data_IF_923209098835
#
_entry.id   IF_923209098835
#
_cell.length_a   1.000
_cell.length_b   1.000
_cell.length_c   1.000
_cell.angle_alpha   90.00
_cell.angle_beta   90.00
_cell.angle_gamma   90.00
#
_symmetry.space_group_name_H-M   'P 1'
#
loop_
_entity.id
_entity.type
_entity.pdbx_description
1 polymer ?
#
# COMPACT_ATOMS: atom_id res chain seq x y z
N UNK A 1 30.82 64.80 -33.36
CA UNK A 1 30.61 63.36 -33.85
C UNK A 1 31.38 62.33 -32.98
N UNK A 2 31.10 61.51 -31.44
CA UNK A 2 31.71 60.92 -30.94
C UNK A 2 30.14 59.65 -30.47
N UNK A 3 29.93 58.63 -31.35
CA UNK A 3 28.44 57.45 -30.48
C UNK A 3 29.42 56.66 -29.90
N UNK A 4 28.72 56.16 -28.94
CA UNK A 4 29.33 55.24 -27.97
C UNK A 4 28.61 54.29 -28.52
N UNK A 5 28.87 52.70 -28.70
CA UNK A 5 28.74 50.71 -28.78
C UNK A 5 27.84 51.25 -27.82
N UNK A 6 26.39 50.17 -27.42
CA UNK A 6 25.54 49.99 -27.21
C UNK A 6 26.04 48.40 -26.42
N UNK A 7 26.03 48.14 -25.36
CA UNK A 7 26.15 46.78 -25.14
C UNK A 7 24.73 45.78 -24.95
N UNK A 8 25.18 44.92 -25.74
CA UNK A 8 23.72 43.92 -25.75
C UNK A 8 24.41 42.67 -24.39
N UNK A 9 23.71 42.76 -23.60
CA UNK A 9 23.51 41.83 -22.01
C UNK A 9 22.51 40.69 -22.71
N UNK A 10 23.60 39.50 -22.91
CA UNK A 10 22.83 38.30 -23.06
C UNK A 10 22.50 37.66 -21.68
N UNK A 11 21.84 37.33 -21.90
CA UNK A 11 20.84 36.41 -20.68
C UNK A 11 20.92 35.58 -21.35
N UNK A 12 21.46 34.07 -20.38
CA UNK A 12 21.39 32.91 -20.62
C UNK A 12 19.87 32.29 -19.73
N UNK A 13 18.91 32.12 -20.91
CA UNK A 13 17.74 31.25 -20.12
C UNK A 13 18.03 29.97 -19.90
N UNK A 14 18.27 29.68 -18.55
CA UNK A 14 18.59 28.11 -18.30
C UNK A 14 17.21 27.46 -18.25
N UNK A 15 17.16 26.73 -18.98
CA UNK A 15 16.17 25.79 -19.04
C UNK A 15 16.01 24.46 -18.09
N UNK A 16 15.14 24.85 -17.47
CA UNK A 16 15.28 23.50 -16.46
C UNK A 16 13.17 23.13 -16.77
N UNK A 17 13.39 22.41 -17.76
CA UNK A 17 12.46 21.57 -18.37
C UNK A 17 11.93 20.32 -17.94
N UNK A 18 11.22 19.93 -17.35
CA UNK A 18 11.09 18.39 -16.94
C UNK A 18 11.00 17.35 -18.49
N UNK A 19 11.44 16.01 -18.08
CA UNK A 19 11.64 15.48 -19.62
C UNK A 19 10.35 15.17 -20.03
N UNK A 20 10.34 15.37 -21.24
CA UNK A 20 8.64 15.22 -21.95
C UNK A 20 8.68 13.47 -22.16
N UNK A 21 7.03 13.33 -21.00
CA UNK A 21 7.12 12.02 -21.45
C UNK A 21 5.93 11.81 -22.81
N UNK A 22 6.88 11.36 -23.47
CA UNK A 22 6.25 10.88 -25.04
C UNK A 22 5.04 9.96 -24.92
N UNK A 23 4.11 10.65 -24.51
CA UNK A 23 2.67 9.87 -24.41
C UNK A 23 2.17 9.43 -26.18
N UNK A 24 2.50 8.45 -26.43
CA UNK A 24 2.19 8.22 -28.12
C UNK A 24 1.23 7.22 -28.09
N UNK A 25 -0.22 8.46 -28.40
CA UNK A 25 -1.40 7.72 -29.01
C UNK A 25 -1.49 7.02 -29.95
N UNK A 26 -0.61 5.70 -29.93
CA UNK A 26 -0.47 4.99 -30.47
C UNK A 26 -1.45 4.09 -31.67
N UNK A 27 -2.24 4.69 -32.85
CA UNK A 27 -3.37 3.27 -33.24
C UNK A 27 -2.49 2.19 -33.44
N UNK A 28 -3.27 1.11 -32.68
CA UNK A 28 -2.55 -0.35 -32.44
C UNK A 28 -2.88 -0.63 -33.93
N UNK A 29 -1.93 -1.36 -34.49
CA UNK A 29 -1.37 -2.41 -35.93
C UNK A 29 -1.18 -3.26 -34.81
N UNK A 30 -2.46 -4.25 -35.23
CA UNK A 30 -2.26 -5.69 -34.40
C UNK A 30 -1.03 -6.51 -35.40
N UNK A 31 -0.26 -7.01 -34.54
CA UNK A 31 0.67 -8.26 -34.23
C UNK A 31 0.14 -9.10 -33.48
N UNK A 32 -0.49 -9.68 -34.22
CA UNK A 32 -1.08 -10.80 -33.05
C UNK A 32 0.00 -12.52 -33.02
N UNK A 33 0.84 -12.28 -32.55
CA UNK A 33 1.16 -13.97 -32.34
C UNK A 33 0.97 -14.83 -32.47
N UNK A 34 0.10 -16.13 -32.87
CA UNK A 34 -0.42 -17.17 -32.78
C UNK A 34 0.54 -18.19 -32.37
N UNK A 35 0.75 -18.52 -31.33
CA UNK A 35 1.78 -19.65 -30.71
C UNK A 35 0.45 -20.57 -30.24
N UNK A 36 0.75 -21.83 -31.46
CA UNK A 36 0.04 -22.36 -31.26
C UNK A 36 -0.26 -23.54 -29.79
N UNK A 37 -1.60 -23.06 -29.77
CA UNK A 37 -2.06 -24.00 -28.04
C UNK A 37 -2.33 -22.71 -27.45
N UNK A 38 -2.81 -21.09 -27.06
CA UNK A 38 -3.50 -20.71 -26.50
C UNK A 38 -3.98 -19.97 -27.10
N UNK A 39 -4.88 -18.91 -26.48
CA UNK A 39 -5.57 -18.36 -27.15
C UNK A 39 -5.23 -16.77 -27.14
N UNK A 40 -5.86 -16.06 -28.28
CA UNK A 40 -5.06 -15.02 -28.97
C UNK A 40 -5.61 -13.30 -27.25
N UNK A 41 -4.29 -13.37 -26.56
CA UNK A 41 -4.71 -12.24 -25.37
C UNK A 41 -4.18 -11.08 -26.18
N UNK A 42 -4.71 -9.73 -26.12
CA UNK A 42 -4.38 -8.43 -25.81
C UNK A 42 -3.49 -7.55 -25.59
N UNK A 43 -2.67 -7.32 -26.05
CA UNK A 43 -1.41 -6.27 -25.16
C UNK A 43 -2.97 -4.90 -24.44
N UNK A 44 -2.93 -5.08 -23.71
CA UNK A 44 -3.67 -3.91 -22.53
C UNK A 44 -2.63 -2.85 -22.66
N UNK A 45 -1.80 -3.00 -21.80
CA UNK A 45 -1.01 -2.08 -21.89
C UNK A 45 0.38 -1.92 -21.95
N UNK A 46 1.68 -1.30 -22.81
CA UNK A 46 3.23 -2.07 -22.50
C UNK A 46 3.58 -0.76 -21.86
N UNK A 47 5.03 -0.64 -21.13
CA UNK A 47 5.53 0.45 -20.78
C UNK A 47 6.91 -0.13 -20.64
N UNK A 48 8.20 0.79 -20.79
CA UNK A 48 8.97 0.35 -21.13
C UNK A 48 10.28 1.07 -19.94
N UNK A 49 11.31 0.64 -19.60
CA UNK A 49 12.02 0.66 -18.69
C UNK A 49 14.04 -0.03 -19.20
N UNK A 50 14.28 1.19 -20.02
CA UNK A 50 15.67 0.53 -20.74
C UNK A 50 15.22 -0.86 -21.46
N UNK A 51 16.12 -1.53 -20.91
CA UNK A 51 16.10 -2.85 -21.85
C UNK A 51 14.73 -4.08 -21.54
N UNK A 52 13.79 -3.40 -20.34
CA UNK A 52 12.73 -4.20 -20.18
C UNK A 52 11.66 -3.36 -20.37
N UNK A 53 10.61 -4.30 -20.45
CA UNK A 53 9.54 -4.13 -20.87
C UNK A 53 8.39 -5.00 -20.21
N UNK A 54 7.79 -4.45 -19.72
CA UNK A 54 6.83 -4.22 -18.73
C UNK A 54 5.19 -4.70 -19.75
N UNK A 55 4.69 -5.87 -19.59
CA UNK A 55 3.52 -6.17 -20.73
C UNK A 55 2.84 -6.35 -19.29
N UNK A 56 0.56 -5.77 -20.05
CA UNK A 56 -0.34 -6.61 -19.65
C UNK A 56 -1.33 -7.39 -20.57
N UNK A 57 -1.23 -8.50 -20.64
CA UNK A 57 -2.17 -9.52 -21.78
C UNK A 57 -3.67 -9.30 -20.63
N UNK A 58 -4.57 -9.25 -21.91
CA UNK A 58 -6.14 -9.00 -21.74
C UNK A 58 -6.64 -10.35 -22.40
N UNK A 59 -7.75 -11.04 -22.09
CA UNK A 59 -8.49 -12.15 -22.84
C UNK A 59 -9.74 -10.99 -23.24
N UNK A 60 -9.73 -11.04 -25.07
CA UNK A 60 -10.58 -9.89 -26.12
C UNK A 60 -11.54 -10.33 -25.60
N UNK A 61 -12.19 -10.92 -24.83
CA UNK A 61 -13.85 -11.79 -24.92
C UNK A 61 -14.28 -10.29 -23.44
N UNK A 62 -14.05 -9.25 -22.77
CA UNK A 62 -14.58 -8.29 -22.51
C UNK A 62 -15.62 -7.87 -23.19
N UNK A 63 -16.83 -8.48 -23.43
CA UNK A 63 -18.20 -7.84 -23.51
C UNK A 63 -18.02 -6.99 -22.02
N UNK A 64 -18.64 -5.95 -22.59
CA UNK A 64 -19.18 -4.99 -21.28
C UNK A 64 -20.50 -5.29 -20.95
N UNK A 65 -21.02 -6.81 -20.83
CA UNK A 65 -22.19 -7.19 -20.40
C UNK A 65 -22.02 -7.68 -19.01
N UNK A 66 -21.96 -6.80 -18.13
CA UNK A 66 -21.42 -6.47 -16.51
C UNK A 66 -23.31 -7.22 -16.16
N UNK A 67 -23.43 -8.18 -16.48
CA UNK A 67 -24.97 -8.79 -16.15
C UNK A 67 -24.63 -9.45 -14.33
N UNK A 68 -25.87 -8.68 -13.98
CA UNK A 68 -24.90 -8.58 -11.93
C UNK A 68 -25.32 -9.80 -11.24
N UNK A 69 -24.51 -10.84 -12.20
CA UNK A 69 -24.72 -12.36 -11.70
C UNK A 69 -23.40 -13.25 -11.93
N UNK A 70 -22.61 -12.46 -12.90
CA UNK A 70 -21.00 -13.42 -13.45
C UNK A 70 -20.06 -12.16 -13.64
N UNK A 71 -19.08 -12.16 -12.59
CA UNK A 71 -17.90 -11.42 -12.69
C UNK A 71 -17.21 -11.97 -14.04
N UNK A 72 -16.82 -11.27 -15.15
CA UNK A 72 -16.17 -11.63 -16.18
C UNK A 72 -15.09 -12.40 -15.28
N UNK A 73 -14.84 -13.72 -16.20
CA UNK A 73 -13.46 -14.25 -15.75
C UNK A 73 -12.71 -13.37 -16.62
N UNK A 74 -12.25 -12.32 -16.77
CA UNK A 74 -11.05 -12.13 -17.61
C UNK A 74 -9.90 -12.11 -16.48
N UNK A 75 -8.60 -13.11 -16.89
CA UNK A 75 -7.70 -13.06 -16.22
C UNK A 75 -6.79 -12.12 -16.85
N UNK A 76 -5.93 -11.19 -15.95
CA UNK A 76 -4.90 -10.09 -16.76
C UNK A 76 -3.86 -10.97 -16.26
N UNK A 77 -2.66 -10.86 -17.52
CA UNK A 77 -1.34 -11.61 -17.42
C UNK A 77 -0.60 -10.76 -17.67
N UNK A 78 0.34 -10.33 -16.26
CA UNK A 78 1.28 -9.38 -16.23
C UNK A 78 2.74 -10.29 -17.11
N UNK A 79 4.07 -9.84 -18.04
CA UNK A 79 4.99 -10.08 -18.52
C UNK A 79 5.89 -9.00 -17.91
N UNK A 80 6.91 -9.54 -17.32
CA UNK A 80 8.27 -8.71 -17.78
C UNK A 80 9.39 -9.58 -18.66
N UNK A 81 9.48 -8.47 -19.46
CA UNK A 81 10.21 -9.03 -20.66
C UNK A 81 11.45 -8.09 -20.75
N UNK A 82 13.12 -8.88 -20.65
CA UNK A 82 14.68 -8.19 -20.92
C UNK A 82 14.88 -9.01 -22.35
N UNK A 83 15.33 -7.72 -22.86
CA UNK A 83 15.47 -8.16 -24.32
C UNK A 83 14.09 -9.31 -25.49
N UNK A 84 13.33 -8.89 -24.99
CA UNK A 84 12.23 -9.52 -25.80
C UNK A 84 11.80 -11.17 -25.13
N UNK A 85 12.91 -11.49 -24.06
CA UNK A 85 12.22 -13.07 -23.32
C UNK A 85 12.14 -12.55 -22.34
N UNK A 86 10.88 -13.47 -21.86
CA UNK A 86 10.20 -13.24 -20.58
C UNK A 86 11.13 -13.47 -19.43
N UNK A 87 11.37 -12.84 -18.40
CA UNK A 87 12.12 -13.13 -17.08
C UNK A 87 11.07 -13.24 -16.11
N UNK A 88 9.59 -12.93 -15.98
CA UNK A 88 8.76 -12.63 -15.02
C UNK A 88 7.51 -13.08 -15.52
N UNK A 89 6.17 -13.55 -15.22
CA UNK A 89 4.90 -13.76 -15.92
C UNK A 89 4.27 -14.32 -14.37
N UNK A 90 2.92 -13.61 -14.55
CA UNK A 90 1.81 -13.81 -13.44
C UNK A 90 0.36 -13.58 -14.12
N UNK A 91 -0.20 -15.04 -14.08
CA UNK A 91 -1.50 -14.14 -14.11
C UNK A 91 -2.51 -13.99 -12.72
N UNK A 92 -3.62 -13.21 -13.07
CA UNK A 92 -4.37 -13.10 -11.96
C UNK A 92 -5.77 -12.58 -12.23
N UNK A 93 -6.73 -13.27 -11.78
CA UNK A 93 -8.25 -12.81 -12.06
C UNK A 93 -8.60 -11.66 -11.44
N UNK A 94 -8.42 -11.51 -10.50
CA UNK A 94 -9.23 -9.73 -9.87
C UNK A 94 -8.09 -8.83 -10.41
N UNK A 95 -6.77 -8.86 -10.69
CA UNK A 95 -5.85 -7.85 -11.62
C UNK A 95 -4.39 -7.65 -11.15
N UNK A 96 -4.20 -7.24 -12.49
CA UNK A 96 -2.46 -6.68 -12.17
C UNK A 96 -2.42 -5.26 -13.40
N UNK A 97 -1.35 -4.47 -12.04
CA UNK A 97 -1.61 -2.84 -12.63
C UNK A 97 -0.29 -2.44 -12.06
N UNK A 98 0.35 -2.00 -13.33
CA UNK A 98 1.57 -0.61 -12.80
C UNK A 98 0.92 1.06 -12.16
N UNK A 99 1.41 1.33 -11.06
CA UNK A 99 0.89 2.54 -10.29
C UNK A 99 1.06 3.01 -11.58
N UNK A 100 0.01 4.15 -11.54
CA UNK A 100 -0.22 5.60 -12.62
C UNK A 100 -0.18 5.01 -13.80
N UNK A 101 -0.71 3.57 -14.25
CA UNK A 101 -0.81 3.03 -15.20
C UNK A 101 -2.31 3.20 -15.26
N UNK A 102 -3.45 3.12 -16.43
CA UNK A 102 -4.64 3.36 -17.06
C UNK A 102 -5.66 2.20 -17.05
N UNK A 103 -4.72 0.99 -15.86
CA UNK A 103 -5.43 0.18 -15.78
C UNK A 103 -6.80 -0.03 -15.58
N UNK A 104 -7.36 -1.58 -16.07
CA UNK A 104 -8.73 -1.24 -16.31
C UNK A 104 -9.56 -1.28 -15.02
N UNK A 105 -9.59 -0.82 -13.99
CA UNK A 105 -10.02 -0.32 -12.72
C UNK A 105 -10.04 1.18 -12.07
N UNK A 106 -9.41 1.66 -12.96
CA UNK A 106 -9.12 2.83 -12.65
C UNK A 106 -9.71 4.36 -13.88
N UNK A 107 -11.09 3.86 -13.67
CA UNK A 107 -11.79 4.76 -14.44
C UNK A 107 -12.40 5.68 -13.17
N UNK A 108 -11.95 5.74 -12.01
CA UNK A 108 -12.30 6.94 -10.38
C UNK A 108 -10.67 7.83 -10.41
N UNK A 109 -9.74 7.04 -10.42
CA UNK A 109 -8.67 7.56 -9.86
C UNK A 109 -8.01 8.59 -10.87
N UNK A 110 -8.05 8.89 -11.94
CA UNK A 110 -7.89 9.74 -13.00
C UNK A 110 -8.55 10.98 -12.54
N UNK A 111 -9.71 11.05 -12.03
CA UNK A 111 -10.06 12.24 -11.47
C UNK A 111 -9.51 12.67 -10.37
N UNK A 112 -8.63 11.84 -9.35
CA UNK A 112 -8.20 12.64 -8.46
C UNK A 112 -6.56 11.98 -8.26
N UNK A 113 -6.14 12.85 -8.72
CA UNK A 113 -4.50 13.64 -9.08
C UNK A 113 -4.07 13.61 -7.80
N UNK A 114 -3.37 12.60 -6.85
CA UNK A 114 -3.52 12.65 -5.70
C UNK A 114 -2.07 12.86 -5.60
N UNK A 115 -1.18 13.41 -6.91
CA UNK A 115 0.34 13.46 -5.98
C UNK A 115 1.64 12.35 -6.19
N UNK A 116 1.13 11.75 -5.61
CA UNK A 116 2.48 10.40 -5.53
C UNK A 116 2.22 9.54 -6.47
N UNK A 117 3.26 10.04 -7.65
CA UNK A 117 4.12 8.85 -8.75
C UNK A 117 4.49 8.15 -7.65
N UNK A 118 4.19 6.52 -8.33
CA UNK A 118 5.20 5.78 -8.18
C UNK A 118 7.11 5.87 -8.74
N UNK A 119 7.98 5.74 -8.19
CA UNK A 119 9.01 5.65 -9.29
C UNK A 119 9.93 5.46 -10.02
N UNK A 120 8.61 4.36 -10.43
CA UNK A 120 9.14 3.24 -11.63
C UNK A 120 10.06 3.56 -12.59
N UNK A 121 11.35 2.47 -12.31
CA UNK A 121 12.33 2.54 -12.92
C UNK A 121 13.49 3.85 -12.33
N UNK A 122 13.25 3.60 -11.32
CA UNK A 122 14.40 5.05 -10.29
C UNK A 122 14.56 3.52 -9.42
N UNK A 123 15.98 4.30 -8.78
CA UNK A 123 16.55 3.43 -7.54
C UNK A 123 15.81 4.02 -6.09
N UNK A 124 15.40 3.23 -5.62
CA UNK A 124 14.36 2.82 -4.66
C UNK A 124 15.18 2.99 -3.46
N UNK A 125 16.54 1.88 -3.35
CA UNK A 125 16.65 0.91 -2.28
C UNK A 125 17.83 1.90 -1.86
N UNK A 126 18.74 2.48 -3.04
CA UNK A 126 19.68 2.91 -2.53
C UNK A 126 21.24 2.35 -3.34
N UNK A 127 20.95 1.62 -4.71
CA UNK A 127 21.90 0.51 -4.60
C UNK A 127 22.36 0.90 -6.29
N UNK A 128 22.09 2.19 -6.54
CA UNK A 128 22.15 2.42 -8.16
C UNK A 128 21.69 1.67 -9.21
N UNK A 129 20.65 0.77 -9.02
CA UNK A 129 20.31 0.01 -9.49
C UNK A 129 18.38 0.64 -9.68
N UNK A 130 17.57 0.51 -10.78
CA UNK A 130 16.35 0.56 -10.64
C UNK A 130 15.08 -0.40 -10.53
N UNK A 131 14.17 0.13 -9.68
CA UNK A 131 13.24 -1.53 -9.48
C UNK A 131 11.88 -0.62 -10.29
N UNK A 132 11.12 -2.06 -10.16
CA UNK A 132 9.71 -2.42 -10.58
C UNK A 132 9.04 -2.56 -9.53
N UNK A 133 7.96 -2.06 -9.43
CA UNK A 133 6.64 -2.15 -8.34
C UNK A 133 5.48 -2.85 -9.39
N UNK A 134 5.28 -4.00 -9.17
CA UNK A 134 3.53 -4.36 -9.94
C UNK A 134 3.03 -4.81 -8.45
N UNK A 135 1.72 -4.42 -8.92
CA UNK A 135 0.65 -4.92 -8.01
C UNK A 135 -0.33 -6.01 -8.27
N UNK A 136 -0.71 -6.82 -6.92
CA UNK A 136 -2.15 -7.79 -7.49
C UNK A 136 -3.18 -7.55 -6.57
N UNK A 137 -4.37 -7.64 -6.84
CA UNK A 137 -5.40 -7.50 -6.47
C UNK A 137 -6.01 -9.43 -6.42
N UNK A 138 -5.92 -10.06 -5.44
CA UNK A 138 -6.83 -11.45 -5.42
C UNK A 138 -8.34 -10.83 -5.03
N UNK A 139 -8.65 -9.82 -5.09
CA UNK A 139 -10.55 -9.55 -4.80
C UNK A 139 -10.32 -8.58 -3.90
N UNK A 140 -11.56 -9.34 -2.66
CA UNK A 140 -11.65 -9.00 -1.35
C UNK A 140 -10.94 -9.41 0.01
N UNK A 141 -9.72 -10.43 -0.46
CA UNK A 141 -9.26 -11.29 0.09
C UNK A 141 -7.34 -10.96 0.46
N UNK A 142 -6.75 -11.09 -0.98
CA UNK A 142 -5.29 -10.82 -1.04
C UNK A 142 -4.83 -9.66 -1.48
N UNK A 143 -4.03 -8.63 -1.14
CA UNK A 143 -3.51 -7.79 -1.86
C UNK A 143 -1.98 -8.01 -2.07
N UNK A 144 -1.25 -7.69 -2.34
CA UNK A 144 0.62 -7.76 -2.86
C UNK A 144 0.76 -6.80 -4.02
N UNK A 145 2.28 -6.67 -3.53
CA UNK A 145 3.20 -5.28 -4.23
C UNK A 145 3.93 -6.59 -4.66
N UNK A 146 4.61 -6.71 -5.71
CA UNK A 146 5.65 -7.24 -6.17
C UNK A 146 6.79 -6.31 -6.36
N UNK A 147 8.05 -6.27 -5.78
CA UNK A 147 9.54 -5.27 -6.06
C UNK A 147 10.54 -6.12 -6.71
N UNK A 148 10.93 -5.44 -8.05
CA UNK A 148 11.88 -6.23 -8.29
C UNK A 148 12.83 -5.33 -8.83
N UNK A 149 14.07 -5.65 -8.61
CA UNK A 149 15.26 -4.74 -9.04
C UNK A 149 15.22 -5.08 -10.57
N UNK A 150 15.81 -3.95 -12.13
CA UNK A 150 15.60 -3.93 -12.72
C UNK A 150 16.90 -3.03 -13.46
N UNK A 151 18.04 -3.67 -14.32
CA UNK A 151 19.16 -2.96 -14.76
C UNK A 151 20.19 -3.83 -15.21
N UNK A 152 20.91 -4.05 -14.79
CA UNK A 152 22.09 -5.03 -14.98
C UNK A 152 21.50 -6.09 -14.79
N UNK A 153 21.02 -6.68 -13.90
CA UNK A 153 20.11 -8.19 -14.21
C UNK A 153 19.06 -7.55 -13.48
N UNK A 154 18.10 -8.93 -13.86
CA UNK A 154 16.65 -8.71 -12.79
C UNK A 154 16.98 -9.78 -11.68
N UNK A 155 16.14 -9.29 -10.53
CA UNK A 155 15.74 -9.79 -9.44
C UNK A 155 14.49 -9.51 -8.80
N UNK A 156 14.25 -10.63 -8.15
CA UNK A 156 12.70 -10.02 -7.61
C UNK A 156 13.65 -9.67 -5.80
N UNK A 157 13.35 -8.61 -5.56
CA UNK A 157 13.67 -8.10 -4.07
C UNK A 157 12.65 -8.70 -3.30
N UNK A 158 10.96 -7.89 -3.15
CA UNK A 158 10.34 -8.66 -2.33
C UNK A 158 9.16 -9.12 -2.93
N UNK A 159 8.28 -9.35 -1.92
CA UNK A 159 6.48 -9.79 -1.98
C UNK A 159 6.14 -8.49 -0.71
N UNK A 160 5.37 -7.47 -0.98
CA UNK A 160 4.67 -6.92 0.31
C UNK A 160 3.54 -7.19 0.32
N UNK A 161 3.01 -7.71 1.73
CA UNK A 161 1.35 -8.02 1.82
C UNK A 161 0.54 -7.35 2.27
N UNK A 162 -0.28 -6.55 1.71
CA UNK A 162 -0.94 -5.63 1.76
C UNK A 162 -2.63 -5.89 2.37
N UNK A 163 -2.87 -7.63 2.83
CA UNK A 163 -3.51 -7.43 3.10
C UNK A 163 -4.80 -7.76 2.68
N UNK A 164 -6.14 -7.82 3.20
CA UNK A 164 -7.36 -7.85 3.43
C UNK A 164 -8.10 -6.29 3.57
N UNK A 165 -8.14 -5.99 2.35
CA UNK A 165 -9.15 -4.67 2.23
C UNK A 165 -10.52 -4.93 1.51
N UNK A 166 -11.74 -4.61 2.03
CA UNK A 166 -13.17 -4.36 1.54
C UNK A 166 -13.26 -3.48 0.88
N UNK A 167 -12.26 -2.38 1.04
CA UNK A 167 -12.50 -1.28 -0.23
C UNK A 167 -11.30 -1.01 -1.19
N UNK A 168 -12.06 -1.01 -2.36
CA UNK A 168 -10.65 -0.29 -3.63
C UNK A 168 -9.45 -0.14 -3.10
N UNK A 169 -8.73 -1.12 -3.40
CA UNK A 169 -7.41 -0.92 -3.37
C UNK A 169 -6.77 0.11 -4.43
N UNK A 170 -8.10 0.93 -5.25
CA UNK A 170 -7.87 2.03 -6.19
C UNK A 170 -7.23 3.37 -4.95
N UNK A 171 -7.30 3.45 -4.13
CA UNK A 171 -6.65 4.56 -3.36
C UNK A 171 -5.09 4.18 -3.34
N UNK A 172 -4.51 5.01 -4.46
CA UNK A 172 -3.41 4.61 -4.44
C UNK A 172 -2.69 6.00 -3.33
N UNK A 173 -3.42 6.54 -2.40
CA UNK A 173 -2.68 7.02 -1.17
C UNK A 173 -2.66 5.71 -0.06
N UNK A 174 -3.17 4.58 -0.15
CA UNK A 174 -2.71 3.12 0.68
C UNK A 174 -1.50 2.59 0.72
N UNK A 175 -0.79 2.73 -0.83
CA UNK A 175 0.99 2.05 -0.98
C UNK A 175 1.36 3.88 -1.58
N UNK A 176 2.62 3.88 -0.47
CA UNK A 176 3.20 5.04 -0.79
C UNK A 176 4.70 4.54 -1.29
N UNK A 177 5.75 5.06 -2.28
CA UNK A 177 7.34 4.87 -1.60
C UNK A 177 7.20 6.50 -1.64
N UNK A 178 8.27 6.61 -0.45
CA UNK A 178 8.59 7.74 -0.31
C UNK A 178 9.65 7.76 0.80
N UNK A 179 10.88 9.12 0.39
CA UNK A 179 11.99 9.32 1.17
C UNK A 179 11.21 10.08 2.57
N UNK A 180 11.37 9.12 3.65
CA UNK A 180 10.74 9.99 4.70
C UNK A 180 11.92 10.58 5.98
N UNK A 181 13.48 9.66 5.39
CA UNK A 181 14.34 10.20 6.49
C UNK A 181 15.63 11.26 5.72
N UNK A 182 15.09 11.33 4.67
CA UNK A 182 16.37 12.12 3.56
C UNK A 182 17.18 11.59 3.26
N UNK A 183 17.28 9.75 3.70
CA UNK A 183 18.47 9.26 2.82
C UNK A 183 18.66 8.80 1.36
N UNK A 184 17.40 8.99 0.68
CA UNK A 184 17.37 9.24 -0.78
C UNK A 184 16.89 7.71 -0.87
N UNK A 185 16.80 6.45 0.23
CA UNK A 185 15.92 5.47 -0.21
C UNK A 185 14.46 5.37 0.28
N UNK A 186 13.80 5.02 -0.71
CA UNK A 186 12.29 5.35 -0.10
C UNK A 186 11.54 4.23 0.50
N UNK A 187 11.19 4.48 1.63
CA UNK A 187 10.38 4.09 3.00
C UNK A 187 8.94 3.54 1.61
N UNK A 188 8.09 2.52 1.93
CA UNK A 188 6.87 1.92 1.93
C UNK A 188 6.36 2.30 3.25
N UNK A 189 4.83 2.95 2.77
CA UNK A 189 4.04 3.46 3.55
C UNK A 189 2.70 2.86 3.02
N UNK A 190 2.46 1.61 3.82
CA UNK A 190 1.17 0.45 3.86
C UNK A 190 0.59 0.75 5.17
N UNK A 191 -1.11 -0.39 4.51
CA UNK A 191 -1.80 -0.19 5.90
C UNK A 191 -1.69 -1.89 5.93
N UNK A 192 -1.46 -2.21 7.03
CA UNK A 192 -1.46 -3.57 8.00
C UNK A 192 -2.47 -3.59 8.36
N UNK A 193 -3.53 -4.50 7.98
CA UNK A 193 -4.62 -5.16 7.72
C UNK A 193 -4.89 -6.21 8.61
N UNK A 194 -3.47 -6.73 9.19
CA UNK A 194 -3.74 -8.07 9.57
C UNK A 194 -4.96 -8.02 10.91
N UNK A 195 -4.99 -7.15 11.47
CA UNK A 195 -5.55 -6.68 12.61
C UNK A 195 -7.00 -6.32 12.41
N UNK A 196 -7.89 -6.33 11.31
CA UNK A 196 -8.72 -6.46 10.77
C UNK A 196 -9.93 -7.21 11.36
N UNK A 197 -10.28 -6.76 12.73
CA UNK A 197 -10.85 -7.72 13.60
C UNK A 197 -12.40 -7.86 13.59
N UNK A 198 -13.00 -8.94 13.72
CA UNK A 198 -14.63 -9.23 14.05
C UNK A 198 -15.42 -8.15 13.33
N UNK A 199 -14.78 -6.99 12.40
CA UNK A 199 -15.96 -6.04 11.74
C UNK A 199 -15.56 -6.63 10.64
N UNK A 200 -16.50 -7.10 10.05
CA UNK A 200 -17.23 -7.31 8.39
C UNK A 200 -16.68 -6.12 8.12
N UNK A 201 -15.90 -6.22 6.80
CA UNK A 201 -15.66 -5.20 5.80
C UNK A 201 -15.37 -4.08 6.30
N UNK A 202 -15.71 -2.85 5.86
CA UNK A 202 -15.15 -1.37 5.32
C UNK A 202 -14.84 -0.80 7.28
N UNK A 203 -15.46 -1.32 8.17
CA UNK A 203 -14.47 -1.42 9.56
C UNK A 203 -13.67 -2.02 9.76
N UNK A 204 -13.12 -2.48 9.51
CA UNK A 204 -11.82 -3.12 9.67
C UNK A 204 -10.69 -2.07 10.41
N UNK A 205 -9.91 -1.69 11.21
CA UNK A 205 -8.92 -0.67 11.54
C UNK A 205 -7.48 -1.22 11.06
N UNK A 206 -7.51 -0.69 9.81
CA UNK A 206 -6.39 -0.71 9.39
C UNK A 206 -5.49 -0.01 9.96
N UNK A 207 -3.68 -0.26 10.36
CA UNK A 207 -3.09 0.83 10.86
C UNK A 207 -1.59 0.96 10.02
N UNK A 208 -1.19 2.29 10.05
CA UNK A 208 0.04 2.73 9.18
C UNK A 208 0.84 2.12 9.42
N UNK A 209 1.86 1.81 8.31
CA UNK A 209 3.22 0.99 8.46
C UNK A 209 4.27 1.45 7.60
N UNK A 210 5.16 1.33 7.76
CA UNK A 210 6.73 2.16 7.32
C UNK A 210 7.40 1.08 7.81
N UNK A 211 7.72 0.53 5.80
CA UNK A 211 8.99 -0.33 5.66
C UNK A 211 10.01 0.71 5.16
N UNK A 212 11.33 0.31 5.51
CA UNK A 212 12.61 0.53 4.92
C UNK A 212 13.43 -0.79 4.58
N UNK A 213 13.88 -0.08 3.14
CA UNK A 213 14.60 -1.24 2.81
C UNK A 213 15.89 -1.27 3.57
N UNK A 214 16.23 -2.64 3.87
CA UNK A 214 17.52 -3.00 5.00
C UNK A 214 17.56 -4.56 4.67
N UNK A 215 19.19 -4.59 4.79
CA UNK A 215 20.20 -5.89 4.79
C UNK A 215 19.13 -6.85 3.68
N UNK A 216 19.03 -6.21 2.38
CA UNK A 216 17.89 -7.22 1.33
C UNK A 216 16.66 -7.45 1.21
N UNK A 217 16.35 -6.86 2.60
CA UNK A 217 14.42 -6.92 3.15
C UNK A 217 14.20 -5.56 3.47
N UNK A 218 12.51 -5.45 2.79
CA UNK A 218 11.67 -4.38 3.70
C UNK A 218 11.86 -4.64 5.49
N UNK A 219 12.01 -4.02 6.36
CA UNK A 219 11.71 -4.13 7.96
C UNK A 219 11.23 -2.80 8.20
N UNK A 220 10.71 -2.96 9.28
CA UNK A 220 9.48 -1.91 10.03
C UNK A 220 10.46 -0.87 10.42
N UNK A 221 9.96 0.19 9.94
CA UNK A 221 10.74 1.58 10.25
C UNK A 221 10.44 2.34 11.55
N UNK A 222 10.38 1.64 12.87
CA UNK A 222 9.74 1.97 13.77
C UNK A 222 10.60 3.39 14.45
N UNK A 223 11.33 3.54 14.14
CA UNK A 223 12.07 4.95 14.46
C UNK A 223 10.92 5.97 13.89
N UNK A 224 10.88 5.47 12.66
CA UNK A 224 9.97 6.57 11.56
C UNK A 224 8.42 6.70 12.34
N UNK A 225 8.05 5.74 12.46
CA UNK A 225 6.51 4.95 13.09
C UNK A 225 6.14 5.91 14.53
N UNK A 226 7.35 6.11 15.24
CA UNK A 226 7.34 6.31 16.38
C UNK A 226 6.91 7.77 16.66
N UNK A 227 5.48 7.62 17.38
CA UNK A 227 4.60 9.28 18.11
C UNK A 227 5.15 9.66 19.30
N UNK A 228 4.96 10.88 19.52
CA UNK A 228 5.02 11.79 21.07
C UNK A 228 4.02 10.82 21.80
N UNK A 229 4.02 10.49 23.30
CA UNK A 229 2.91 10.43 23.81
C UNK A 229 2.03 11.04 23.84
N UNK A 230 0.29 10.38 23.71
CA UNK A 230 -0.39 11.72 24.49
C UNK A 230 -0.66 12.31 25.64
N UNK A 231 -1.05 13.42 25.73
CA UNK A 231 -0.96 13.47 27.49
C UNK A 231 -2.19 13.20 28.15
N UNK A 232 -2.04 13.06 28.92
CA UNK A 232 -3.25 12.21 29.87
C UNK A 232 -4.69 12.96 29.32
N UNK A 233 -5.04 13.95 29.81
CA UNK A 233 -5.73 15.04 29.36
C UNK A 233 -6.62 14.40 27.74
N UNK A 234 -6.05 14.53 26.76
CA UNK A 234 -5.95 14.29 25.49
C UNK A 234 -6.70 12.45 25.03
N UNK A 235 -6.18 11.83 26.24
CA UNK A 235 -6.14 10.27 26.19
C UNK A 235 -8.15 10.31 27.12
N UNK A 236 -7.99 10.80 28.05
CA UNK A 236 -9.73 11.09 28.74
C UNK A 236 -10.39 11.61 27.76
N UNK A 237 -10.02 12.67 26.34
CA UNK A 237 -11.02 13.34 25.71
C UNK A 237 -11.22 12.44 24.51
N UNK A 238 -10.23 11.69 24.33
CA UNK A 238 -10.67 10.81 23.29
C UNK A 238 -11.25 9.37 23.93
N UNK A 239 -10.76 9.26 25.20
CA UNK A 239 -11.45 8.08 25.57
C UNK A 239 -13.21 7.89 25.72
N UNK A 240 -13.57 9.65 26.47
CA UNK A 240 -14.76 9.98 26.63
C UNK A 240 -15.79 10.17 25.51
N UNK A 241 -15.59 10.50 24.07
CA UNK A 241 -15.78 10.05 22.75
C UNK A 241 -16.25 8.71 22.36
N UNK A 242 -15.49 8.02 22.62
CA UNK A 242 -15.69 6.56 21.78
C UNK A 242 -16.85 5.64 23.01
N UNK A 243 -16.99 6.29 24.35
CA UNK A 243 -17.19 5.79 25.18
C UNK A 243 -19.02 6.17 25.07
N UNK A 244 -18.94 7.32 24.13
CA UNK A 244 -20.09 8.09 24.44
C UNK A 244 -20.94 7.36 22.88
N UNK A 245 -20.45 6.31 22.30
CA UNK A 245 -20.96 5.74 21.14
C UNK A 245 -20.90 4.65 21.72
N UNK A 246 -20.93 4.59 22.57
CA UNK A 246 -21.25 2.68 23.37
C UNK A 246 -22.37 2.54 23.36
N UNK A 247 -23.26 1.63 22.76
CA UNK A 247 -24.66 1.38 22.78
C UNK A 247 -25.25 1.04 23.84
N UNK A 248 -26.35 1.73 24.14
CA UNK A 248 -27.30 1.77 25.46
C UNK A 248 -27.71 0.84 25.67
N UNK A 249 -28.20 -0.64 24.96
CA UNK A 249 -29.02 -1.78 24.83
C UNK A 249 -27.58 -2.58 24.96
N UNK A 250 -27.97 -3.44 26.35
CA UNK A 250 -27.40 -4.17 26.57
C UNK A 250 -27.46 -6.09 26.32
N UNK A 251 -27.35 -5.94 24.33
CA UNK A 251 -27.08 -7.17 23.70
C UNK A 251 -25.82 -7.76 24.71
N UNK A 252 -25.49 -9.50 25.10
CA UNK A 252 -24.50 -9.84 24.92
C UNK A 252 -23.60 -9.81 24.04
N UNK A 253 -22.53 -9.14 23.64
CA UNK A 253 -21.77 -8.39 23.19
C UNK A 253 -20.94 -9.50 22.33
N UNK A 254 -21.25 -10.07 21.17
CA UNK A 254 -20.47 -10.92 20.37
C UNK A 254 -18.95 -9.79 20.06
N UNK A 255 -18.16 -10.10 20.04
CA UNK A 255 -16.76 -9.23 19.05
C UNK A 255 -17.10 -8.11 18.00
N UNK A 256 -17.87 -8.05 17.28
CA UNK A 256 -18.33 -7.63 16.26
C UNK A 256 -19.02 -6.25 16.85
N UNK A 257 -20.05 -5.76 18.07
CA UNK A 257 -20.27 -4.88 18.52
C UNK A 257 -19.64 -3.70 19.11
N UNK A 258 -18.53 -3.83 19.19
CA UNK A 258 -17.76 -2.73 19.56
C UNK A 258 -17.21 -1.69 19.13
N UNK A 259 -17.09 -0.04 19.14
CA UNK A 259 -17.25 0.89 18.44
C UNK A 259 -15.85 0.44 18.06
N UNK A 260 -15.51 0.45 16.43
CA UNK A 260 -14.76 0.01 15.51
C UNK A 260 -13.72 1.44 16.18
N UNK A 261 -14.09 2.57 16.08
CA UNK A 261 -13.13 3.56 16.39
C UNK A 261 -11.88 3.14 18.31
N UNK A 262 -12.61 2.35 18.36
CA UNK A 262 -11.84 1.87 19.42
C UNK A 262 -10.54 1.19 19.48
N UNK A 263 -10.33 0.24 18.57
CA UNK A 263 -9.28 -0.54 18.17
C UNK A 263 -8.28 0.09 17.23
N UNK A 264 -9.34 0.90 16.42
CA UNK A 264 -8.52 1.82 15.67
C UNK A 264 -7.46 3.04 16.00
N UNK A 265 -8.00 3.13 17.12
CA UNK A 265 -7.19 4.25 18.31
C UNK A 265 -6.40 3.28 18.84
N UNK A 266 -6.55 1.95 19.49
CA UNK A 266 -5.26 1.15 20.39
C UNK A 266 -4.48 0.62 19.48
N UNK A 267 -4.97 0.57 18.00
CA UNK A 267 -3.96 0.57 16.96
C UNK A 267 -2.84 1.38 16.77
N UNK A 268 -3.32 2.49 16.16
CA UNK A 268 -2.59 3.72 16.15
C UNK A 268 -1.46 4.25 17.60
N UNK A 269 -2.02 3.97 18.56
CA UNK A 269 -1.08 3.94 19.52
C UNK A 269 -0.16 2.94 19.60
N UNK A 270 -0.48 1.59 19.45
CA UNK A 270 0.47 0.49 19.22
C UNK A 270 1.64 0.72 18.82
N UNK A 271 1.16 0.90 17.31
CA UNK A 271 1.92 1.02 16.05
C UNK A 271 3.07 2.08 15.97
N UNK A 272 2.51 3.37 16.69
CA UNK A 272 3.43 4.57 16.99
C UNK A 272 4.01 4.67 18.62
N UNK A 273 4.26 3.34 19.35
CA UNK A 273 5.20 3.09 19.86
C UNK A 273 4.45 3.80 21.60
N UNK A 274 3.41 3.64 21.94
CA UNK A 274 2.16 3.87 22.82
C UNK A 274 1.68 2.87 23.11
N UNK A 275 2.01 1.91 23.57
CA UNK A 275 0.99 0.39 23.91
C UNK A 275 0.48 0.84 25.51
N UNK A 276 1.63 1.22 25.93
CA UNK A 276 1.28 1.40 28.22
C UNK A 276 -0.17 2.72 27.64
N UNK A 277 0.07 3.72 26.62
CA UNK A 277 -1.24 4.71 27.08
C UNK A 277 -2.49 3.65 26.12
N UNK A 278 -2.15 2.70 25.19
CA UNK A 278 -2.91 1.90 24.29
C UNK A 278 -3.93 1.14 25.47
N UNK A 279 -3.47 0.36 26.32
CA UNK A 279 -3.94 -0.24 27.44
C UNK A 279 -4.61 0.81 28.43
N UNK A 280 -4.18 2.07 28.86
CA UNK A 280 -4.68 2.77 29.75
C UNK A 280 -5.89 2.81 29.05
N UNK A 281 -5.45 3.55 27.80
CA UNK A 281 -7.13 3.94 26.74
C UNK A 281 -8.34 2.81 26.72
N UNK A 282 -8.09 1.48 26.63
CA UNK A 282 -9.37 0.72 26.58
C UNK A 282 -9.85 0.62 27.95
N UNK A 283 -9.17 0.23 29.36
CA UNK A 283 -9.55 0.91 30.39
C UNK A 283 -10.35 2.03 30.92
N UNK A 284 -10.33 3.34 30.12
CA UNK A 284 -11.20 4.39 30.38
C UNK A 284 -12.16 3.97 29.84
N UNK A 285 -12.12 3.43 28.27
CA UNK A 285 -13.36 3.56 27.56
C UNK A 285 -14.41 2.36 27.75
N UNK A 286 -13.71 1.10 28.47
CA UNK A 286 -14.17 0.04 29.12
C UNK A 286 -15.09 -0.05 30.20
N UNK A 287 -16.65 0.12 29.62
CA UNK A 287 -17.59 0.49 30.86
C UNK A 287 -17.53 -0.45 32.46
N UNK A 288 -17.60 0.24 33.36
CA UNK A 288 -17.48 -0.28 34.23
C UNK A 288 -18.48 -1.31 34.83
N UNK A 289 -18.23 -2.72 35.06
CA UNK A 289 -18.86 -4.07 35.39
C UNK A 289 -19.16 -5.13 34.39
N UNK A 290 -18.81 -3.99 32.83
CA UNK A 290 -19.12 -5.38 31.50
C UNK A 290 -17.92 -5.97 31.93
N UNK A 291 -18.41 -7.29 31.60
CA UNK A 291 -17.48 -8.33 31.33
C UNK A 291 -17.09 -9.09 30.30
N UNK A 292 -15.76 -9.57 30.14
CA UNK A 292 -15.44 -9.90 28.38
C UNK A 292 -13.99 -8.86 28.16
N UNK A 293 -13.81 -7.99 28.97
CA UNK A 293 -12.73 -7.03 28.59
C UNK A 293 -11.80 -8.07 28.12
N UNK A 294 -10.99 -8.78 29.32
CA UNK A 294 -9.71 -9.89 29.20
C UNK A 294 -9.65 -10.61 27.87
N UNK A 295 -11.05 -11.33 28.02
CA UNK A 295 -10.71 -12.47 27.11
C UNK A 295 -11.13 -12.10 26.06
N UNK A 296 -11.19 -10.80 25.08
CA UNK A 296 -11.23 -10.10 24.59
C UNK A 296 -9.91 -9.25 23.67
N UNK A 297 -9.34 -8.97 24.93
CA UNK A 297 -7.43 -8.16 24.79
C UNK A 297 -6.93 -9.64 24.85
N UNK A 298 -7.08 -10.80 25.24
CA UNK A 298 -6.28 -11.65 25.18
C UNK A 298 -6.06 -12.12 23.27
N UNK A 299 -7.60 -12.49 23.10
CA UNK A 299 -7.92 -12.09 21.98
C UNK A 299 -7.37 -11.04 20.49
N UNK A 300 -7.30 -10.09 20.86
CA UNK A 300 -6.52 -8.66 20.65
C UNK A 300 -5.33 -9.48 20.58
N UNK A 301 -4.57 -9.43 21.69
CA UNK A 301 -2.70 -9.84 21.37
C UNK A 301 -2.73 -11.10 20.40
N UNK A 302 -3.53 -12.43 20.29
CA UNK A 302 -3.28 -13.28 19.39
C UNK A 302 -3.37 -12.96 17.72
N UNK A 303 -3.98 -11.69 17.86
CA UNK A 303 -3.64 -11.35 16.23
C UNK A 303 -3.18 -10.11 15.99
N UNK A 304 -2.58 -9.42 16.90
CA UNK A 304 -1.48 -8.54 16.65
C UNK A 304 -0.19 -9.06 16.12
N UNK A 305 -0.27 -10.26 16.94
CA UNK A 305 1.36 -11.76 16.83
C UNK A 305 1.08 -12.43 14.90
N UNK A 306 0.42 -12.19 14.42
CA UNK A 306 -0.04 -12.77 13.21
C UNK A 306 0.70 -11.26 12.26
N UNK A 307 0.79 -10.37 12.95
CA UNK A 307 1.22 -9.56 11.94
C UNK A 307 2.90 -9.80 11.76
N UNK A 308 3.04 -9.71 10.44
CA UNK A 308 4.45 -9.36 10.15
C UNK A 308 5.02 -8.30 10.85
N UNK A 309 4.80 -7.77 11.03
CA UNK A 309 5.10 -6.23 11.37
C UNK A 309 5.42 -6.49 13.28
N UNK A 310 4.69 -7.51 13.87
CA UNK A 310 4.45 -7.39 14.73
C UNK A 310 5.54 -7.67 15.64
N UNK A 311 6.76 -8.74 15.50
CA UNK A 311 8.35 -8.51 15.93
C UNK A 311 9.00 -6.75 16.36
N UNK A 312 8.74 -6.54 15.61
CA UNK A 312 9.38 -5.04 15.55
C UNK A 312 8.53 -3.78 16.41
N UNK A 313 7.01 -4.49 16.25
CA UNK A 313 6.66 -3.07 16.90
C UNK A 313 6.40 -3.54 18.57
N UNK A 314 6.52 -4.92 19.05
CA UNK A 314 6.54 -5.41 20.02
C UNK A 314 7.33 -5.04 20.88
N UNK A 315 8.78 -5.06 19.60
CA UNK A 315 10.01 -4.18 20.52
C UNK A 315 10.32 -2.73 20.77
N UNK A 316 9.84 -2.32 19.74
CA UNK A 316 9.59 -0.74 19.77
C UNK A 316 8.88 -0.23 21.45
N UNK A 317 7.91 -0.90 22.10
CA UNK A 317 6.94 -0.54 22.78
C UNK A 317 7.22 -1.22 24.10
N UNK A 318 8.34 -2.12 24.27
CA UNK A 318 8.92 -3.01 25.22
C UNK A 318 8.07 -3.94 25.66
N UNK A 319 7.43 -4.64 24.89
CA UNK A 319 6.53 -6.06 25.33
C UNK A 319 7.18 -6.84 25.16
N UNK A 320 6.62 -7.59 26.56
CA UNK A 320 6.50 -9.53 26.57
C UNK A 320 5.96 -10.10 25.25
N UNK A 321 6.23 -11.36 25.74
CA UNK A 321 5.88 -12.36 24.03
C UNK A 321 4.50 -12.11 24.46
N UNK A 322 3.55 -12.15 25.57
CA UNK A 322 2.32 -12.01 25.73
C UNK A 322 1.79 -10.73 25.35
N UNK A 323 2.33 -9.89 24.46
CA UNK A 323 2.01 -8.72 24.46
C UNK A 323 1.57 -7.72 25.55
N UNK A 324 1.98 -7.79 26.46
CA UNK A 324 1.96 -6.99 27.64
C UNK A 324 3.36 -6.16 27.83
N UNK A 325 2.86 -4.96 28.73
CA UNK A 325 4.11 -4.09 29.01
C UNK A 325 5.09 -5.52 30.06
N UNK A 326 6.62 -5.40 29.55
CA UNK A 326 7.43 -5.75 30.78
C UNK A 326 6.93 -4.85 32.30
N UNK A 327 6.81 -5.81 32.99
CA UNK A 327 6.89 -5.36 34.48
C UNK A 327 8.07 -4.64 35.17
#
# INVERSE_FOLDING_TARGET
>A
MTGRPRHASIRRIQRYGPPLVLLVVGWWLWRGEVTAGRPARMVLEEQRFGEYVVRFLGNRALRPDYSDEGYPRSSVRCEILYRGRCVWERECWWGLWLPGSSGMFDYDVRRRNTGTVLPMGQDINGDGQPELVIFESGGQADHRAFVFQIGDHFCKLATLELGKSDLRLTDPRRFVLRDMDGDRCLEAVLDDWTCGWGTCGAAAAAVEVILRWRDGCYQPATDLMRKPPPSPDELRRRAKQIRAKWPAQHRPYGPTDLPGDLWREVLDLIYSGNAAAAWRFVDMVWPPGEPGKEALLAQFRRDLARSPCWPAIREMNGLGDDGRPGG
#
